data_IF_443082797823
#
_entry.id   IF_443082797823
#
_cell.length_a   1.000
_cell.length_b   1.000
_cell.length_c   1.000
_cell.angle_alpha   90.00
_cell.angle_beta   90.00
_cell.angle_gamma   90.00
#
_symmetry.space_group_name_H-M   'P 1'
#
loop_
_entity.id
_entity.type
_entity.pdbx_description
1 polymer ?
#
# COMPACT_ATOMS: atom_id res chain seq x y z
N UNK A 1 -8.78 4.96 4.75
CA UNK A 1 -10.07 4.94 3.49
C UNK A 1 -10.96 6.22 4.23
N UNK A 2 -11.75 7.00 3.08
CA UNK A 2 -12.84 7.73 4.00
C UNK A 2 -13.66 6.78 4.26
N UNK A 3 -14.77 7.69 4.79
CA UNK A 3 -15.95 7.05 5.47
C UNK A 3 -16.72 6.07 4.34
N UNK A 4 -17.25 6.59 3.06
CA UNK A 4 -17.88 6.00 1.58
C UNK A 4 -17.19 4.86 1.09
N UNK A 5 -15.89 4.98 1.50
CA UNK A 5 -15.18 3.87 0.85
C UNK A 5 -14.59 4.28 -1.10
N UNK A 6 -14.36 5.29 -1.37
CA UNK A 6 -14.18 5.77 -2.88
C UNK A 6 -12.57 6.16 -2.34
N UNK A 7 -12.13 6.39 -1.79
CA UNK A 7 -10.50 7.06 -1.57
C UNK A 7 -9.31 6.36 -1.02
N UNK A 8 -8.60 5.90 -0.88
CA UNK A 8 -7.49 5.58 -0.03
C UNK A 8 -6.60 6.96 -0.10
N UNK A 9 -6.47 7.43 1.21
CA UNK A 9 -6.08 8.76 1.11
C UNK A 9 -4.57 9.15 2.05
N UNK A 10 -3.58 9.90 2.11
CA UNK A 10 -2.47 10.01 2.66
C UNK A 10 -1.53 11.30 2.70
N UNK A 11 -0.95 12.26 3.37
CA UNK A 11 -0.85 13.00 3.71
C UNK A 11 1.10 13.04 4.71
N UNK A 12 2.18 13.48 3.35
CA UNK A 12 3.29 13.55 4.30
C UNK A 12 3.57 14.68 4.54
N UNK A 13 4.48 14.90 5.52
CA UNK A 13 4.94 15.97 6.19
C UNK A 13 5.40 17.09 5.38
N UNK A 14 4.86 18.56 5.05
CA UNK A 14 5.48 18.97 4.12
C UNK A 14 4.87 19.44 2.38
N UNK A 15 4.28 17.90 2.53
CA UNK A 15 3.42 17.97 0.80
C UNK A 15 1.71 18.24 1.35
N UNK A 16 1.14 18.03 0.07
CA UNK A 16 -0.22 17.97 -0.61
C UNK A 16 0.01 16.76 -0.54
N UNK A 17 -1.81 16.56 0.04
CA UNK A 17 -2.64 15.29 0.29
C UNK A 17 -2.79 14.55 -0.76
N UNK A 18 -2.52 13.64 -0.89
CA UNK A 18 -2.36 12.34 -2.20
C UNK A 18 -3.81 11.41 -1.87
N UNK A 19 -3.89 11.18 -3.04
CA UNK A 19 -5.60 9.99 -3.12
C UNK A 19 -5.41 9.01 -4.25
N UNK A 20 -5.98 7.77 -3.86
CA UNK A 20 -5.97 7.08 -4.79
C UNK A 20 -7.59 6.50 -5.08
N UNK A 21 -8.65 6.50 -6.24
CA UNK A 21 -9.60 6.09 -6.13
C UNK A 21 -9.45 4.65 -6.32
N UNK A 22 -10.41 4.18 -5.49
CA UNK A 22 -10.64 2.44 -4.83
C UNK A 22 -11.43 2.14 -6.39
N UNK A 23 -12.22 3.27 -7.22
CA UNK A 23 -12.93 2.67 -8.18
C UNK A 23 -11.49 2.12 -9.71
N UNK A 24 -10.74 2.22 -9.09
CA UNK A 24 -9.05 2.37 -10.04
C UNK A 24 -8.53 1.13 -9.96
N UNK A 25 -8.25 0.58 -8.66
CA UNK A 25 -7.74 -0.69 -8.12
C UNK A 25 -8.66 -1.53 -8.64
N UNK A 26 -7.16 -2.36 -9.34
CA UNK A 26 -7.82 -3.53 -9.85
C UNK A 26 -7.15 -4.97 -9.33
N UNK A 27 -6.05 -4.92 -7.90
CA UNK A 27 -5.87 -5.83 -7.23
C UNK A 27 -5.05 -4.96 -6.00
N UNK A 28 -5.00 -5.79 -4.99
CA UNK A 28 -4.18 -5.72 -3.79
C UNK A 28 -3.54 -6.70 -3.43
N UNK A 29 -2.27 -7.11 -3.15
CA UNK A 29 -1.21 -8.23 -2.52
C UNK A 29 -0.66 -7.45 -1.34
N UNK A 30 -0.93 -8.77 -0.57
CA UNK A 30 0.27 -9.13 0.12
C UNK A 30 1.81 -9.16 -0.02
N UNK A 31 2.66 -8.52 0.41
CA UNK A 31 4.27 -8.33 -0.04
C UNK A 31 3.83 -7.44 -0.95
N UNK A 32 5.70 -6.83 -1.36
CA UNK A 32 6.23 -6.21 -2.45
C UNK A 32 6.95 -5.53 -1.72
N UNK A 33 8.29 -6.15 -1.45
CA UNK A 33 9.39 -5.16 -0.83
C UNK A 33 10.69 -4.94 -1.95
N UNK A 34 10.75 -3.19 -1.68
CA UNK A 34 11.90 -2.75 -2.28
C UNK A 34 13.17 -3.14 -3.10
N UNK A 35 13.68 -3.67 -4.06
CA UNK A 35 15.02 -4.46 -4.51
C UNK A 35 16.17 -3.70 -3.81
N UNK A 36 16.12 -2.24 -4.03
CA UNK A 36 16.78 -1.34 -3.70
C UNK A 36 17.58 -1.71 -2.01
N UNK A 37 19.34 -2.10 -1.48
CA UNK A 37 19.57 -2.63 -0.16
C UNK A 37 19.37 -1.56 0.80
N UNK A 38 19.26 -0.52 0.44
CA UNK A 38 19.82 0.52 0.87
C UNK A 38 17.79 0.85 1.51
N UNK A 39 17.36 1.23 0.64
CA UNK A 39 15.94 1.31 1.21
C UNK A 39 14.86 -0.06 2.03
N UNK A 40 15.41 -1.25 1.72
CA UNK A 40 15.02 -2.27 2.46
C UNK A 40 15.74 -2.28 3.46
N UNK A 41 17.04 -1.79 3.79
CA UNK A 41 17.62 -1.68 5.36
C UNK A 41 16.55 -0.96 6.20
N UNK A 42 16.68 0.60 5.57
CA UNK A 42 16.32 1.72 6.11
C UNK A 42 14.73 1.08 6.73
N UNK A 43 13.68 0.69 5.14
CA UNK A 43 12.05 -0.03 6.03
C UNK A 43 12.09 -1.25 7.35
N UNK A 44 13.20 -2.12 7.07
CA UNK A 44 13.55 -3.46 8.34
C UNK A 44 13.83 -2.51 9.37
N UNK A 45 14.52 -1.36 9.41
CA UNK A 45 14.68 -0.44 10.52
C UNK A 45 13.39 0.11 11.35
N UNK A 46 12.60 0.12 10.45
CA UNK A 46 11.00 0.56 10.79
C UNK A 46 9.83 -0.09 11.20
N UNK A 47 10.25 -1.42 10.63
CA UNK A 47 9.13 -2.58 10.62
C UNK A 47 9.45 -3.70 11.99
N UNK A 48 8.86 -3.45 12.90
CA UNK A 48 8.73 -4.59 13.92
C UNK A 48 8.43 -5.83 13.44
N UNK A 49 8.22 -5.76 12.97
CA UNK A 49 7.86 -7.52 12.28
C UNK A 49 8.65 -8.03 11.00
N UNK A 50 8.15 -9.01 10.37
CA UNK A 50 8.38 -9.38 8.88
C UNK A 50 8.12 -8.39 7.90
N UNK A 51 8.94 -7.87 7.48
CA UNK A 51 8.59 -6.47 6.13
C UNK A 51 7.93 -6.96 5.00
N UNK A 52 7.93 -8.35 4.89
CA UNK A 52 7.15 -9.11 3.55
C UNK A 52 5.68 -8.81 3.97
N UNK A 53 5.55 -9.52 5.20
CA UNK A 53 4.06 -9.84 5.81
C UNK A 53 3.57 -8.82 6.52
N UNK A 54 4.02 -7.36 5.87
CA UNK A 54 3.45 -6.02 6.80
C UNK A 54 3.84 -5.20 5.52
N UNK A 55 3.88 -6.31 4.38
CA UNK A 55 4.16 -5.26 2.84
C UNK A 55 2.72 -5.53 2.22
N UNK A 56 2.04 -4.14 1.41
CA UNK A 56 0.99 -4.53 0.68
C UNK A 56 1.28 -3.61 -1.10
N UNK A 57 0.86 -3.96 -1.91
CA UNK A 57 1.23 -3.34 -2.90
C UNK A 57 -0.36 -3.51 -3.74
N UNK A 58 -0.67 -2.19 -4.22
CA UNK A 58 -2.14 -1.77 -4.70
C UNK A 58 -1.44 -1.79 -6.40
N UNK A 59 -2.29 -2.71 -6.87
CA UNK A 59 -2.18 -2.06 -8.51
C UNK A 59 -3.45 -1.62 -8.99
N UNK A 60 -2.97 -0.52 -9.54
CA UNK A 60 -4.30 0.76 -10.11
C UNK A 60 -3.97 1.04 -11.17
N UNK A 61 -5.55 1.24 -11.94
CA UNK A 61 -5.23 1.98 -13.47
C UNK A 61 -6.24 1.96 -14.27
N UNK A 62 -6.76 2.56 -15.06
CA UNK A 62 -7.87 2.98 -15.45
C UNK A 62 -8.06 1.76 -17.26
N UNK A 63 -6.77 0.84 -17.28
CA UNK A 63 -7.03 -0.05 -18.17
C UNK A 63 -6.17 -1.29 -17.23
N UNK A 64 -6.34 -2.46 -18.35
CA UNK A 64 -5.12 -3.51 -17.65
C UNK A 64 -4.11 -3.60 -17.96
N UNK A 65 -3.57 -2.52 -18.74
CA UNK A 65 -2.03 -2.92 -19.74
C UNK A 65 -0.85 -1.43 -18.59
N UNK A 66 -2.33 -0.22 -18.33
CA UNK A 66 -1.20 0.94 -17.41
C UNK A 66 -1.27 0.73 -16.51
N UNK A 67 -0.52 -0.25 -15.39
CA UNK A 67 -0.93 -0.57 -14.20
C UNK A 67 0.38 0.17 -13.46
N UNK A 68 -0.50 1.16 -12.54
CA UNK A 68 0.52 1.55 -11.49
C UNK A 68 0.47 0.82 -10.11
N UNK A 69 1.98 0.98 -9.89
CA UNK A 69 2.11 -0.16 -7.99
C UNK A 69 2.07 0.94 -7.14
N UNK A 70 1.25 1.16 -6.47
CA UNK A 70 1.89 1.81 -5.19
C UNK A 70 1.85 0.92 -3.94
N UNK A 71 3.43 1.05 -3.57
CA UNK A 71 3.63 -0.05 -2.58
C UNK A 71 4.23 0.62 -0.91
N UNK A 72 2.92 -0.07 0.23
CA UNK A 72 2.88 0.38 1.66
C UNK A 72 3.24 -0.37 2.18
N UNK A 73 3.98 -0.09 3.22
CA UNK A 73 4.40 -1.08 4.68
C UNK A 73 3.63 -0.48 5.57
N UNK A 74 2.63 -1.21 6.16
CA UNK A 74 2.00 -1.33 7.07
C UNK A 74 2.48 -1.66 8.57
N UNK A 75 2.23 -0.96 9.79
CA UNK A 75 2.59 -1.50 11.30
C UNK A 75 2.96 -2.93 11.65
N UNK A 76 2.50 -3.34 10.90
CA UNK A 76 2.22 -4.71 11.44
C UNK A 76 1.44 -5.62 10.44
N UNK A 77 1.95 -7.12 10.62
CA UNK A 77 1.13 -8.07 9.72
C UNK A 77 -0.39 -7.90 9.50
N UNK A 78 -1.26 -8.14 10.87
CA UNK A 78 -2.19 -7.86 11.31
C UNK A 78 -3.18 -6.82 10.08
N UNK A 79 -2.41 -5.03 10.22
CA UNK A 79 -2.89 -4.59 9.77
C UNK A 79 -3.11 -5.01 8.13
N UNK A 80 -1.85 -4.91 7.80
CA UNK A 80 -1.69 -5.38 6.32
C UNK A 80 -2.72 -6.24 6.19
N UNK A 81 -2.65 -7.71 6.34
CA UNK A 81 -4.06 -8.23 6.12
C UNK A 81 -5.44 -7.90 6.04
N UNK A 82 -5.42 -7.13 7.49
CA UNK A 82 -6.85 -6.47 7.05
C UNK A 82 -7.24 -5.52 6.22
N UNK A 83 -6.20 -4.85 5.62
CA UNK A 83 -5.94 -3.55 4.56
C UNK A 83 -6.60 -4.56 3.11
N UNK A 84 -5.72 -5.81 3.26
CA UNK A 84 -5.74 -6.86 1.82
C UNK A 84 -7.35 -6.91 2.37
N UNK A 85 -8.18 -7.19 2.88
CA UNK A 85 -9.33 -8.20 3.27
C UNK A 85 -10.46 -6.93 2.71
N UNK A 86 -10.09 -6.09 3.52
CA UNK A 86 -11.03 -5.03 3.39
C UNK A 86 -11.24 -3.84 2.22
N UNK A 87 -9.91 -3.94 1.31
CA UNK A 87 -10.05 -3.34 0.24
C UNK A 87 -10.50 -4.03 -1.02
N UNK A 88 -10.63 -5.33 -0.82
CA UNK A 88 -10.88 -6.32 -1.70
C UNK A 88 -12.63 -6.78 -1.89
N UNK A 89 -13.29 -6.32 -0.83
CA UNK A 89 -14.43 -6.15 -0.98
C UNK A 89 -15.23 -5.10 -1.70
#
# INVERSE_FOLDING_TARGET
>A
VDEYGFFIYWKSEGREGQVLELCQVNDIRLGGVPKEPRLLYELQLRTTGVLEDCSLTICSGYDMVNINYTHIVCPDDQTAKDWQQWLRQ
#
